data_IF_530266417340
#
_entry.id   IF_530266417340
#
_cell.length_a   1.000
_cell.length_b   1.000
_cell.length_c   1.000
_cell.angle_alpha   90.00
_cell.angle_beta   90.00
_cell.angle_gamma   90.00
#
_symmetry.space_group_name_H-M   'P 1'
#
loop_
_entity.id
_entity.type
_entity.pdbx_description
1 polymer ?
#
# COMPACT_ATOMS: atom_id res chain seq x y z
N UNK A 1 45.84 -53.91 32.89
CA UNK A 1 47.24 -52.93 33.62
C UNK A 1 47.38 -51.88 33.02
N UNK A 2 46.35 -51.07 33.21
CA UNK A 2 46.51 -49.43 32.73
C UNK A 2 45.36 -48.59 33.66
N UNK A 3 45.22 -47.86 34.51
CA UNK A 3 44.33 -47.58 34.88
C UNK A 3 44.03 -45.65 34.56
N UNK A 4 42.99 -45.70 34.54
CA UNK A 4 41.65 -44.37 35.11
C UNK A 4 42.23 -43.11 34.36
N UNK A 5 40.73 -42.62 34.16
CA UNK A 5 40.20 -41.21 34.43
C UNK A 5 38.93 -40.90 34.19
N UNK A 6 37.91 -41.01 34.85
CA UNK A 6 37.07 -39.71 35.52
C UNK A 6 36.47 -39.13 34.83
N UNK A 7 34.89 -39.56 35.43
CA UNK A 7 34.02 -38.03 34.73
C UNK A 7 33.53 -36.73 34.15
N UNK A 8 32.61 -36.77 33.52
CA UNK A 8 32.32 -35.52 33.50
C UNK A 8 30.77 -35.72 32.69
N UNK A 9 29.45 -35.42 33.62
CA UNK A 9 28.53 -35.55 32.77
C UNK A 9 28.35 -33.95 32.89
N UNK A 10 27.94 -33.25 30.99
CA UNK A 10 27.49 -32.09 30.83
C UNK A 10 26.16 -32.62 30.02
N UNK A 11 24.89 -32.25 30.65
CA UNK A 11 23.74 -32.09 29.24
C UNK A 11 23.96 -30.66 28.74
N UNK A 12 24.12 -30.93 27.20
CA UNK A 12 23.53 -29.70 26.69
C UNK A 12 22.08 -30.10 26.05
N UNK A 13 21.36 -29.96 26.11
CA UNK A 13 20.07 -29.57 25.62
C UNK A 13 20.63 -27.87 25.14
N UNK A 14 20.31 -27.78 23.64
CA UNK A 14 20.06 -26.94 23.16
C UNK A 14 18.80 -26.38 23.03
N UNK A 15 18.39 -25.27 24.54
CA UNK A 15 17.34 -24.23 24.63
C UNK A 15 17.06 -23.73 22.85
N UNK A 16 16.53 -24.64 22.48
CA UNK A 16 15.50 -23.76 21.79
C UNK A 16 14.33 -22.99 22.33
N UNK A 17 14.74 -21.35 22.73
CA UNK A 17 13.96 -20.90 23.21
C UNK A 17 12.99 -20.36 22.48
N UNK A 18 11.83 -20.87 22.39
CA UNK A 18 10.90 -20.51 21.42
C UNK A 18 10.79 -18.98 21.67
N UNK A 19 10.96 -18.64 20.21
CA UNK A 19 10.64 -16.82 20.72
C UNK A 19 8.80 -16.73 20.28
N UNK A 20 8.70 -16.79 21.59
CA UNK A 20 7.40 -15.95 22.44
C UNK A 20 7.81 -14.55 21.77
N UNK A 21 7.40 -14.16 20.90
CA UNK A 21 6.74 -12.88 20.46
C UNK A 21 5.38 -13.18 21.08
N UNK A 22 5.85 -12.16 22.38
CA UNK A 22 4.40 -12.03 22.76
C UNK A 22 4.01 -10.32 21.76
N UNK A 23 3.27 -11.23 21.04
CA UNK A 23 2.88 -10.14 20.00
C UNK A 23 1.48 -9.97 21.24
N UNK A 24 1.61 -8.88 21.81
CA UNK A 24 0.47 -8.47 22.52
C UNK A 24 -0.34 -7.64 21.44
N UNK A 25 -1.10 -8.54 20.77
CA UNK A 25 -2.54 -7.99 19.60
C UNK A 25 -3.55 -7.71 20.67
N UNK A 26 -2.77 -6.01 21.53
CA UNK A 26 -4.20 -4.96 21.12
C UNK A 26 -4.99 -4.83 19.88
N UNK A 27 -6.12 -5.80 19.99
CA UNK A 27 -6.79 -6.44 18.48
C UNK A 27 -6.65 -4.66 18.26
N UNK A 28 -6.17 -4.68 16.94
CA UNK A 28 -6.79 -4.02 15.66
C UNK A 28 -8.36 -4.17 14.95
N UNK A 29 -8.70 -2.95 15.16
CA UNK A 29 -9.80 -3.33 14.11
C UNK A 29 -9.70 -2.14 12.98
N UNK A 30 -9.79 -3.11 11.71
CA UNK A 30 -10.14 -2.74 10.90
C UNK A 30 -11.05 -1.50 9.91
N UNK A 31 -11.07 -0.78 9.37
CA UNK A 31 -12.40 0.07 8.75
C UNK A 31 -12.48 -0.39 7.31
N UNK A 32 -13.16 -0.95 6.89
CA UNK A 32 -13.22 -0.71 4.91
C UNK A 32 -13.25 0.12 4.34
N UNK A 33 -12.70 1.03 3.82
CA UNK A 33 -12.76 1.87 2.88
C UNK A 33 -14.11 2.59 3.02
N UNK A 34 -14.86 2.49 2.09
CA UNK A 34 -16.29 2.63 2.62
C UNK A 34 -17.37 3.63 3.37
N UNK A 35 -16.34 2.72 5.16
CA UNK A 35 -16.87 3.13 5.99
C UNK A 35 -16.10 4.48 6.77
N UNK A 36 -14.99 4.59 6.01
CA UNK A 36 -13.91 5.78 5.99
C UNK A 36 -14.80 7.37 6.40
N UNK A 37 -14.84 8.34 6.69
CA UNK A 37 -14.99 9.35 6.73
C UNK A 37 -14.44 10.43 6.36
N UNK A 38 -13.40 10.33 5.30
CA UNK A 38 -12.31 10.88 5.30
C UNK A 38 -11.60 12.38 6.25
N UNK A 39 -12.34 12.62 7.64
CA UNK A 39 -11.69 13.31 8.34
C UNK A 39 -10.25 13.75 8.77
N UNK A 40 -9.32 12.67 8.35
CA UNK A 40 -7.49 13.23 8.80
C UNK A 40 -7.38 12.26 7.58
N UNK A 41 -6.61 12.96 6.65
CA UNK A 41 -6.33 12.34 5.56
C UNK A 41 -3.90 12.20 5.52
N UNK A 42 -3.67 11.60 5.36
CA UNK A 42 -2.14 11.31 5.33
C UNK A 42 -1.58 11.54 3.69
N UNK A 43 -0.60 12.47 3.23
CA UNK A 43 -0.23 12.59 1.91
C UNK A 43 1.28 12.57 2.40
N UNK A 44 1.92 11.98 1.49
CA UNK A 44 3.59 12.01 1.31
C UNK A 44 4.31 12.87 0.28
N UNK A 45 5.38 13.31 0.82
CA UNK A 45 6.06 13.70 -0.69
C UNK A 45 7.70 12.96 -0.42
N UNK A 46 7.99 12.93 -1.42
CA UNK A 46 9.53 12.27 -1.67
C UNK A 46 10.46 13.98 -1.36
N UNK A 47 11.91 13.85 -0.75
CA UNK A 47 12.69 14.42 -0.16
C UNK A 47 13.32 15.51 -1.47
N UNK A 48 13.08 15.35 -2.33
CA UNK A 48 13.56 16.19 -3.23
C UNK A 48 12.54 16.97 -3.55
N UNK A 49 11.19 16.92 -3.50
CA UNK A 49 9.74 17.49 -4.09
C UNK A 49 9.60 18.62 -2.95
N UNK A 50 9.62 19.92 -3.81
CA UNK A 50 8.95 20.55 -2.81
C UNK A 50 7.44 21.49 -3.37
N UNK A 51 7.03 20.52 -4.35
CA UNK A 51 5.79 21.00 -4.91
C UNK A 51 4.61 19.71 -4.67
N UNK A 52 3.71 20.21 -4.64
CA UNK A 52 2.47 19.52 -4.49
C UNK A 52 1.30 19.31 -5.87
N UNK A 53 2.29 19.15 -6.71
CA UNK A 53 1.32 18.83 -8.31
C UNK A 53 0.62 17.69 -8.35
N UNK A 54 1.15 16.49 -7.55
CA UNK A 54 0.22 15.20 -8.30
C UNK A 54 -1.43 15.12 -6.99
N UNK A 55 -1.37 16.43 -6.04
CA UNK A 55 -2.26 16.17 -4.50
C UNK A 55 -2.95 17.45 -4.81
N UNK A 56 -2.98 18.53 -6.00
CA UNK A 56 -3.59 19.86 -5.96
C UNK A 56 -4.76 19.51 -5.93
N UNK A 57 -5.70 18.80 -6.97
CA UNK A 57 -7.09 18.78 -6.93
C UNK A 57 -7.67 17.63 -6.11
N UNK A 58 -6.63 16.84 -5.64
CA UNK A 58 -7.35 15.73 -4.51
C UNK A 58 -7.78 16.82 -3.33
N UNK A 59 -6.80 17.69 -2.84
CA UNK A 59 -6.85 18.82 -1.95
C UNK A 59 -8.18 19.46 -1.79
N UNK A 60 -8.48 20.24 -3.26
CA UNK A 60 -9.42 20.91 -3.68
C UNK A 60 -11.15 19.82 -3.66
N UNK A 61 -11.10 18.36 -4.05
CA UNK A 61 -11.49 17.90 -4.38
C UNK A 61 -12.47 16.76 -2.87
N UNK A 62 -11.32 16.93 -1.68
CA UNK A 62 -11.54 15.98 -0.66
C UNK A 62 -12.99 17.07 -0.03
N UNK A 63 -13.68 16.90 1.04
CA UNK A 63 -14.55 17.26 1.67
C UNK A 63 -14.29 18.23 2.30
N UNK A 64 -14.73 19.72 3.02
CA UNK A 64 -14.54 20.67 3.83
C UNK A 64 -13.77 20.40 4.91
N UNK A 65 -14.47 19.26 5.84
CA UNK A 65 -13.86 19.40 6.85
C UNK A 65 -12.52 18.37 7.01
N UNK A 66 -12.07 18.20 6.08
CA UNK A 66 -11.05 17.20 5.73
C UNK A 66 -9.51 17.86 6.37
N UNK A 67 -9.13 17.59 7.04
CA UNK A 67 -7.68 17.71 7.82
C UNK A 67 -6.54 16.76 7.10
N UNK A 68 -5.86 17.69 6.31
CA UNK A 68 -4.54 17.14 5.53
C UNK A 68 -3.51 17.35 6.20
N UNK A 69 -2.48 15.79 6.26
CA UNK A 69 -1.30 15.78 7.12
C UNK A 69 -0.54 15.78 5.95
N UNK A 70 0.46 16.47 5.84
CA UNK A 70 1.43 16.61 4.44
C UNK A 70 2.96 15.96 5.39
N UNK A 71 3.08 14.57 5.15
CA UNK A 71 4.95 14.76 5.53
C UNK A 71 5.79 15.29 4.25
N UNK A 72 6.54 15.63 4.67
CA UNK A 72 7.62 16.89 3.74
C UNK A 72 9.02 16.68 4.69
N UNK A 73 10.44 16.72 3.65
CA UNK A 73 11.39 16.81 4.09
C UNK A 73 11.14 18.06 4.80
N UNK A 74 12.08 18.57 5.84
CA UNK A 74 12.41 19.64 6.73
C UNK A 74 13.21 21.06 5.82
N UNK A 75 13.71 20.40 5.26
CA UNK A 75 14.44 21.72 4.01
C UNK A 75 13.35 22.12 3.00
N UNK A 76 12.29 21.17 2.73
CA UNK A 76 11.55 22.01 1.68
C UNK A 76 10.50 22.90 2.70
N UNK A 77 10.66 23.18 3.54
CA UNK A 77 9.41 22.97 4.26
C UNK A 77 8.69 24.97 4.28
N UNK A 78 9.98 25.61 4.16
CA UNK A 78 9.33 27.02 3.81
C UNK A 78 8.92 27.09 2.77
N UNK A 79 9.39 26.46 1.65
CA UNK A 79 9.06 26.69 -0.37
C UNK A 79 7.36 25.60 0.06
N UNK A 80 6.99 24.84 1.04
CA UNK A 80 5.83 24.37 0.71
C UNK A 80 4.80 25.23 1.39
N UNK A 81 5.26 25.99 2.60
CA UNK A 81 4.30 27.24 2.94
C UNK A 81 3.90 28.34 2.20
N UNK A 82 5.28 28.91 1.55
CA UNK A 82 4.93 30.08 0.38
C UNK A 82 3.97 28.99 -0.76
N UNK A 83 4.25 27.92 -1.04
CA UNK A 83 3.29 27.54 -2.10
C UNK A 83 1.91 27.14 -1.63
N UNK A 84 1.22 26.94 -0.42
CA UNK A 84 0.06 26.73 0.40
C UNK A 84 -0.44 28.57 0.54
N UNK A 85 0.13 29.38 0.30
CA UNK A 85 -0.27 30.94 0.69
C UNK A 85 -1.68 31.28 -0.26
N UNK A 86 -2.26 31.59 -0.34
CA UNK A 86 -3.46 31.81 -0.64
C UNK A 86 -4.30 30.74 -1.55
N UNK A 87 -3.76 29.62 -1.18
CA UNK A 87 -4.94 28.29 -1.54
C UNK A 87 -5.89 27.85 -1.03
N UNK A 88 -7.17 27.69 -1.41
CA UNK A 88 -8.74 27.53 -0.84
C UNK A 88 -8.58 26.29 0.11
N UNK A 89 -7.41 25.75 -0.15
CA UNK A 89 -7.44 24.27 1.23
C UNK A 89 -6.09 24.45 2.07
N UNK A 90 -5.67 25.97 2.04
CA UNK A 90 -4.61 26.18 3.26
C UNK A 90 -4.61 25.80 4.27
N UNK A 91 -5.65 26.30 5.12
CA UNK A 91 -6.10 26.10 6.00
C UNK A 91 -6.82 24.83 7.09
N UNK A 92 -6.76 24.34 5.68
CA UNK A 92 -7.03 22.35 5.87
C UNK A 92 -5.78 21.66 6.35
N UNK A 93 -4.31 22.17 5.61
CA UNK A 93 -3.14 21.58 5.54
C UNK A 93 -2.05 22.10 6.91
N UNK A 94 -1.68 20.59 7.01
CA UNK A 94 -0.90 20.32 8.31
C UNK A 94 0.66 20.09 7.99
N UNK A 95 1.50 20.57 7.37
CA UNK A 95 2.72 20.22 7.21
C UNK A 95 3.50 19.10 8.32
N UNK A 96 3.73 18.18 8.02
CA UNK A 96 4.57 17.43 8.85
C UNK A 96 6.05 17.33 8.75
N UNK A 97 7.27 17.68 9.45
CA UNK A 97 8.48 17.97 8.94
C UNK A 97 8.87 16.11 9.34
N UNK A 98 9.85 15.57 8.25
CA UNK A 98 10.64 14.84 8.57
C UNK A 98 11.81 15.04 8.38
N UNK A 99 13.06 13.71 8.76
CA UNK A 99 14.20 14.30 8.19
C UNK A 99 15.56 13.36 8.26
N UNK A 100 15.34 13.23 6.50
CA UNK A 100 16.08 12.21 6.13
C UNK A 100 17.50 12.33 6.50
N UNK A 101 17.90 11.45 7.87
CA UNK A 101 19.46 11.50 8.02
C UNK A 101 20.50 10.96 7.06
N UNK A 102 21.62 11.16 6.87
CA UNK A 102 22.54 10.45 6.13
C UNK A 102 22.84 9.00 6.75
N UNK A 103 23.33 8.07 6.12
CA UNK A 103 23.81 7.18 6.57
C UNK A 103 25.42 7.35 5.96
N UNK A 104 25.84 7.09 6.87
CA UNK A 104 27.31 7.43 6.57
C UNK A 104 28.14 5.92 5.50
N UNK A 105 28.57 6.91 4.20
CA UNK A 105 29.07 6.35 3.17
C UNK A 105 29.74 5.09 3.26
N UNK A 106 30.92 5.08 4.13
CA UNK A 106 32.03 4.60 4.88
C UNK A 106 30.83 2.91 5.10
N UNK A 107 30.24 2.84 5.52
CA UNK A 107 28.88 1.58 6.12
C UNK A 107 28.53 1.04 4.71
N UNK A 108 27.88 2.14 3.61
CA UNK A 108 27.66 1.74 2.19
C UNK A 108 28.37 1.01 1.67
N UNK A 109 29.63 1.83 1.60
CA UNK A 109 30.61 1.03 0.92
C UNK A 109 30.99 -0.45 1.16
N UNK A 110 30.52 -0.68 2.73
CA UNK A 110 31.20 -2.14 3.19
C UNK A 110 30.27 -3.08 2.98
N UNK A 111 28.73 -2.38 2.59
CA UNK A 111 28.01 -3.84 2.40
C UNK A 111 27.88 -4.06 0.75
N UNK A 112 28.29 -2.97 -0.19
CA UNK A 112 28.35 -3.10 -1.26
C UNK A 112 30.03 -3.84 -2.00
N UNK A 113 30.60 -3.71 -1.27
CA UNK A 113 31.98 -4.49 -1.78
C UNK A 113 31.41 -6.12 -0.95
N UNK A 114 30.69 -6.11 -0.04
CA UNK A 114 30.59 -7.45 0.37
C UNK A 114 29.36 -8.96 -0.65
N UNK A 115 29.20 -7.31 -1.18
CA UNK A 115 27.49 -8.14 -2.80
C UNK A 115 27.76 -7.19 -3.34
N UNK A 116 28.63 -7.42 -4.35
CA UNK A 116 28.32 -6.20 -5.87
C UNK A 116 27.34 -6.44 -6.51
N UNK A 117 26.26 -6.96 -6.33
CA UNK A 117 24.84 -6.83 -6.74
C UNK A 117 24.06 -5.73 -5.89
N UNK A 118 24.59 -5.24 -4.77
CA UNK A 118 24.02 -4.35 -4.27
C UNK A 118 24.09 -3.15 -4.56
N UNK A 119 25.52 -2.65 -5.32
CA UNK A 119 25.50 -1.43 -5.99
C UNK A 119 24.71 -0.52 -6.90
N UNK A 120 24.09 -1.05 -7.76
CA UNK A 120 23.27 -0.52 -8.74
C UNK A 120 21.83 -0.24 -7.96
N UNK A 121 21.33 -0.91 -6.30
CA UNK A 121 19.90 -0.56 -6.25
C UNK A 121 20.46 0.23 -4.93
N UNK A 122 21.52 0.16 -3.97
CA UNK A 122 21.25 1.23 -2.90
C UNK A 122 22.04 2.49 -3.26
N UNK A 123 22.47 3.39 -3.91
CA UNK A 123 23.61 4.19 -4.41
C UNK A 123 22.89 5.45 -4.12
N UNK A 124 21.54 5.03 -4.36
CA UNK A 124 20.37 6.36 -4.02
C UNK A 124 19.51 5.69 -3.13
N UNK A 125 19.40 4.88 -2.39
CA UNK A 125 17.98 4.48 -1.23
C UNK A 125 18.90 4.31 0.10
N UNK A 126 19.68 4.89 0.98
CA UNK A 126 19.98 4.66 2.36
C UNK A 126 19.33 5.85 3.25
N UNK A 127 18.68 6.26 2.70
CA UNK A 127 17.53 7.18 3.65
C UNK A 127 16.40 7.65 3.65
N UNK A 128 15.16 7.98 4.50
CA UNK A 128 14.13 7.79 4.38
C UNK A 128 13.97 9.00 2.97
N UNK A 129 13.38 8.51 2.30
CA UNK A 129 13.14 9.08 1.25
C UNK A 129 11.71 9.84 1.24
N UNK A 130 10.90 9.20 1.91
CA UNK A 130 9.40 9.87 1.59
C UNK A 130 9.07 9.37 0.16
N UNK A 131 7.96 9.63 -0.15
CA UNK A 131 7.53 8.57 -1.30
C UNK A 131 5.68 9.67 -1.44
N UNK A 132 5.44 9.52 -2.73
CA UNK A 132 3.99 10.17 -3.22
C UNK A 132 2.88 9.49 -2.76
N UNK A 133 3.28 8.05 -2.83
CA UNK A 133 2.52 6.99 -2.70
C UNK A 133 1.97 6.92 -1.27
N UNK A 134 1.62 7.39 -0.45
CA UNK A 134 1.25 7.30 1.11
C UNK A 134 0.40 6.16 1.20
N UNK A 135 -0.37 5.95 0.36
CA UNK A 135 -1.37 4.42 0.47
C UNK A 135 -0.70 2.78 0.26
N UNK A 136 0.94 3.47 -0.47
CA UNK A 136 1.80 2.06 -0.04
C UNK A 136 2.51 1.47 1.09
N UNK A 137 2.61 3.17 1.63
CA UNK A 137 3.49 2.82 2.95
C UNK A 137 2.45 2.52 4.58
N UNK A 138 1.55 2.23 4.18
CA UNK A 138 1.28 1.62 5.67
C UNK A 138 -0.18 1.67 5.15
N UNK A 139 -1.04 0.84 6.45
CA UNK A 139 -2.25 0.25 6.17
C UNK A 139 -2.71 0.93 7.64
N UNK A 140 -3.56 2.05 7.66
CA UNK A 140 -4.48 2.11 9.32
C UNK A 140 -5.88 1.73 9.41
N UNK A 141 -5.21 1.77 10.80
CA UNK A 141 -6.32 0.58 11.95
C UNK A 141 -6.90 1.70 13.05
N UNK A 142 -7.73 0.98 13.71
CA UNK A 142 -7.97 1.83 15.03
C UNK A 142 -7.61 0.44 16.29
N UNK A 143 -6.85 1.05 17.35
CA UNK A 143 -7.09 0.17 18.78
C UNK A 143 -8.22 -0.28 18.81
N UNK A 144 -8.37 -0.88 20.40
CA UNK A 144 -9.44 -1.12 21.32
C UNK A 144 -10.36 -0.04 21.44
N UNK A 145 -9.61 1.48 21.51
CA UNK A 145 -9.79 2.27 22.38
C UNK A 145 -10.32 3.71 21.14
N UNK A 146 -10.44 3.18 19.74
CA UNK A 146 -10.27 4.07 19.05
C UNK A 146 -9.38 4.62 18.45
N UNK A 147 -8.24 4.42 18.90
CA UNK A 147 -6.88 5.91 18.94
C UNK A 147 -6.33 4.70 17.19
N UNK A 148 -5.85 6.00 16.18
CA UNK A 148 -5.41 5.35 15.03
C UNK A 148 -3.90 4.67 15.25
N UNK A 149 -3.92 3.51 14.54
CA UNK A 149 -2.72 2.75 14.86
C UNK A 149 -1.89 2.42 13.36
N UNK A 150 -1.12 2.61 12.93
CA UNK A 150 -0.14 2.39 11.45
C UNK A 150 0.34 1.04 11.57
N UNK A 151 -0.51 -0.23 10.43
CA UNK A 151 -0.12 -1.55 10.42
C UNK A 151 1.56 -0.95 9.14
N UNK A 152 2.24 -1.05 9.63
CA UNK A 152 3.39 -0.71 8.71
C UNK A 152 3.94 -1.78 7.79
N UNK A 153 4.14 -2.02 6.72
CA UNK A 153 4.76 -3.22 6.39
C UNK A 153 5.94 -3.34 6.64
N UNK A 154 6.92 -3.98 6.50
CA UNK A 154 8.68 -4.02 6.86
C UNK A 154 8.92 -4.18 5.18
N UNK A 155 8.95 -2.78 4.79
CA UNK A 155 9.48 -1.88 3.56
C UNK A 155 10.69 -2.03 3.46
N UNK A 156 10.69 -3.06 2.10
CA UNK A 156 12.53 -3.31 1.98
C UNK A 156 12.16 -3.33 0.47
N UNK A 157 12.05 -2.46 -0.13
CA UNK A 157 13.06 -2.14 -1.56
C UNK A 157 14.34 -2.30 -1.44
N UNK A 158 15.28 -2.71 -0.34
CA UNK A 158 16.20 -2.98 0.29
C UNK A 158 16.98 -4.17 0.77
N UNK A 159 15.99 -5.00 1.27
CA UNK A 159 16.56 -6.79 1.86
C UNK A 159 16.29 -7.79 1.33
N UNK A 160 15.90 -7.65 -0.01
CA UNK A 160 16.35 -9.19 -1.10
C UNK A 160 17.33 -9.39 -1.45
N UNK A 161 18.46 -9.89 -0.60
CA UNK A 161 19.39 -10.85 -1.27
C UNK A 161 20.28 -11.75 -0.17
N UNK A 162 19.92 -13.09 0.40
CA UNK A 162 20.60 -13.71 1.32
C UNK A 162 21.99 -14.16 0.99
N UNK A 163 23.12 -13.33 1.83
CA UNK A 163 24.52 -13.98 2.28
C UNK A 163 24.92 -13.01 3.67
N UNK A 164 24.38 -11.84 3.93
CA UNK A 164 25.01 -11.16 4.84
C UNK A 164 24.75 -11.54 6.28
N UNK A 165 25.36 -12.36 6.58
CA UNK A 165 24.91 -12.61 8.07
C UNK A 165 25.02 -11.07 8.91
N UNK A 166 24.22 -10.59 9.06
CA UNK A 166 24.34 -8.57 9.47
C UNK A 166 24.68 -9.14 10.96
N UNK A 167 25.72 -9.50 11.51
CA UNK A 167 25.72 -9.22 13.20
C UNK A 167 25.39 -8.16 13.70
N UNK A 168 24.62 -8.26 14.47
CA UNK A 168 24.28 -7.26 15.29
C UNK A 168 24.70 -6.28 15.66
N UNK A 169 23.80 -4.96 15.20
CA UNK A 169 24.26 -3.88 15.64
C UNK A 169 24.43 -2.57 13.60
N UNK A 170 23.79 -3.12 12.70
CA UNK A 170 23.55 -2.56 11.83
C UNK A 170 22.40 -2.20 11.91
N UNK A 171 22.38 -0.58 11.90
CA UNK A 171 21.03 0.17 12.25
C UNK A 171 20.47 1.01 10.82
N UNK A 172 20.44 0.03 9.88
CA UNK A 172 19.40 -0.04 8.60
C UNK A 172 18.10 1.20 8.87
N UNK A 173 17.94 2.16 8.46
CA UNK A 173 16.67 2.91 9.04
C UNK A 173 15.72 1.99 7.79
N UNK A 174 14.23 1.92 8.01
CA UNK A 174 13.46 2.02 6.85
C UNK A 174 13.00 2.93 6.64
N UNK A 175 12.66 2.68 4.86
CA UNK A 175 12.04 3.62 4.26
C UNK A 175 11.15 4.24 4.72
N UNK A 176 10.13 3.40 5.40
CA UNK A 176 8.98 4.36 6.39
C UNK A 176 9.47 4.56 7.63
N UNK A 177 10.69 5.03 8.09
CA UNK A 177 11.07 6.04 9.09
C UNK A 177 10.55 6.93 9.34
N UNK A 178 9.92 7.50 8.20
CA UNK A 178 9.56 9.34 7.83
C UNK A 178 8.51 8.93 9.04
N UNK A 179 7.47 8.08 8.95
CA UNK A 179 6.01 7.92 9.04
C UNK A 179 6.00 8.43 11.03
N UNK A 180 7.60 7.63 11.44
CA UNK A 180 7.37 8.05 12.90
C UNK A 180 7.06 9.77 13.48
N UNK A 181 7.09 10.64 12.69
CA UNK A 181 6.51 12.25 12.89
C UNK A 181 5.70 12.37 12.93
N UNK A 182 4.44 10.90 12.88
CA UNK A 182 2.98 11.29 13.03
C UNK A 182 2.76 10.88 14.61
N UNK A 183 3.70 10.20 14.88
CA UNK A 183 3.91 9.82 17.11
C UNK A 183 3.42 11.60 17.67
N UNK A 184 4.00 12.48 17.08
CA UNK A 184 3.80 13.51 17.60
C UNK A 184 2.22 14.28 17.82
N UNK A 185 1.50 13.18 16.77
CA UNK A 185 -0.07 13.36 16.81
C UNK A 185 -1.35 12.26 17.34
N UNK A 186 -0.44 11.65 18.25
CA UNK A 186 -1.42 10.07 18.81
C UNK A 186 -1.33 9.22 17.83
N UNK A 187 -0.60 8.72 16.98
CA UNK A 187 -0.86 7.88 15.82
C UNK A 187 0.34 6.86 16.58
N UNK A 188 -0.07 5.68 16.52
CA UNK A 188 0.61 4.35 16.93
C UNK A 188 1.42 4.03 15.78
N UNK A 189 2.31 3.31 15.83
CA UNK A 189 2.77 2.60 14.82
C UNK A 189 3.17 1.18 15.19
N UNK A 190 2.31 0.09 14.94
CA UNK A 190 2.30 -1.51 15.14
C UNK A 190 3.80 -2.01 14.94
N UNK A 191 4.38 -2.81 15.90
CA UNK A 191 5.49 -3.30 15.61
C UNK A 191 5.80 -4.50 14.60
N UNK A 192 6.50 -4.25 13.73
CA UNK A 192 6.89 -4.99 12.25
C UNK A 192 6.81 -6.43 13.16
N UNK A 193 6.17 -6.93 11.78
CA UNK A 193 6.20 -8.69 10.98
C UNK A 193 6.69 -8.73 10.14
N UNK A 194 7.33 -9.96 9.93
CA UNK A 194 8.23 -10.16 8.45
C UNK A 194 7.18 -10.15 7.29
N UNK A 195 6.90 -9.49 6.88
CA UNK A 195 5.17 -9.32 5.89
C UNK A 195 5.81 -8.11 5.14
N UNK A 196 5.87 -8.32 3.77
CA UNK A 196 6.17 -7.20 2.58
C UNK A 196 4.57 -7.17 2.21
N UNK A 197 4.62 -5.72 2.11
CA UNK A 197 2.44 -5.65 1.59
C UNK A 197 2.73 -3.91 1.22
N UNK A 198 1.91 -3.73 -0.18
CA UNK A 198 1.25 -2.47 -0.32
C UNK A 198 0.20 -2.05 0.44
N UNK A 199 0.09 -0.85 0.75
CA UNK A 199 -1.70 -0.38 1.18
C UNK A 199 -2.07 -0.45 0.08
N UNK A 200 -2.15 -0.25 -1.36
CA UNK A 200 -2.77 -0.11 -2.69
C UNK A 200 -3.30 -2.22 -2.76
N UNK A 201 -2.28 -2.64 -2.72
CA UNK A 201 -2.22 -4.06 -2.37
C UNK A 201 -3.50 -4.97 -1.51
N UNK A 202 -3.80 -4.31 -0.26
CA UNK A 202 -4.38 -4.95 0.43
C UNK A 202 -6.18 -3.87 0.42
N UNK A 203 -6.92 -4.87 0.84
CA UNK A 203 -8.26 -4.09 0.88
C UNK A 203 -8.51 -4.91 2.27
N UNK A 204 -9.92 -4.11 3.18
CA UNK A 204 -10.50 -4.76 4.15
C UNK A 204 -12.23 -5.13 3.76
N UNK A 205 -13.04 -5.90 4.16
CA UNK A 205 -14.39 -5.78 4.03
C UNK A 205 -15.04 -6.20 5.23
N UNK A 206 -16.39 -6.55 5.24
CA UNK A 206 -17.29 -7.70 6.04
C UNK A 206 -18.15 -7.89 4.98
N UNK A 207 -17.55 -9.49 4.77
CA UNK A 207 -19.08 -10.78 4.27
C UNK A 207 -19.59 -11.29 5.29
N UNK A 208 -20.64 -10.90 5.31
CA UNK A 208 -21.93 -12.19 5.74
C UNK A 208 -21.32 -12.06 7.42
N UNK A 209 -21.10 -10.75 7.71
CA UNK A 209 -20.84 -10.24 9.41
C UNK A 209 -19.35 -11.12 9.80
N UNK A 210 -18.33 -11.33 8.75
CA UNK A 210 -17.19 -11.75 8.96
C UNK A 210 -16.01 -10.31 8.39
N UNK A 211 -15.37 -10.23 9.38
CA UNK A 211 -14.22 -9.07 9.09
C UNK A 211 -12.99 -10.27 7.54
N UNK A 212 -12.54 -9.58 6.49
CA UNK A 212 -11.97 -10.35 5.35
C UNK A 212 -11.16 -9.24 5.20
N UNK A 213 -9.87 -9.45 5.10
CA UNK A 213 -8.54 -8.94 4.30
C UNK A 213 -8.07 -9.63 2.75
N UNK A 214 -8.48 -8.99 1.40
CA UNK A 214 -8.27 -9.29 0.16
C UNK A 214 -6.79 -8.59 -0.03
N UNK A 215 -5.86 -9.60 -0.20
CA UNK A 215 -4.39 -9.36 0.12
C UNK A 215 -4.17 -10.04 -1.76
N UNK A 216 -3.23 -9.01 -1.83
CA UNK A 216 -3.19 -9.54 -3.59
C UNK A 216 -1.40 -10.69 -3.54
N UNK A 217 -1.63 -11.69 -4.35
CA UNK A 217 -0.78 -12.51 -4.62
C UNK A 217 0.56 -12.23 -4.67
N UNK A 218 0.97 -11.05 -5.35
CA UNK A 218 2.75 -10.82 -4.89
C UNK A 218 2.75 -9.96 -3.75
N UNK A 219 2.08 -9.98 -2.43
CA UNK A 219 2.35 -9.29 -1.28
C UNK A 219 2.87 -10.77 -0.77
N UNK A 220 1.91 -12.05 -0.60
CA UNK A 220 2.38 -13.13 -0.19
C UNK A 220 3.88 -13.66 -0.45
N UNK A 221 3.80 -13.57 -1.84
CA UNK A 221 5.21 -13.82 -2.43
C UNK A 221 6.07 -13.08 -2.28
N UNK A 222 6.38 -11.92 -1.93
CA UNK A 222 7.60 -10.94 -1.59
C UNK A 222 7.56 -11.33 0.07
N UNK A 223 6.15 -11.77 0.67
CA UNK A 223 6.58 -11.88 2.23
C UNK A 223 7.31 -13.33 2.07
N UNK A 224 7.08 -14.74 1.80
CA UNK A 224 8.19 -15.42 1.40
C UNK A 224 8.85 -15.52 0.71
N UNK A 225 9.40 -14.54 0.11
CA UNK A 225 11.02 -14.21 -0.33
C UNK A 225 11.71 -13.55 0.83
N UNK A 226 10.93 -12.64 1.51
CA UNK A 226 11.62 -12.15 2.90
C UNK A 226 11.97 -13.04 3.65
N UNK A 227 11.02 -14.47 3.96
CA UNK A 227 11.23 -15.17 5.29
C UNK A 227 12.26 -16.00 4.56
N UNK A 228 12.55 -16.40 3.65
CA UNK A 228 13.75 -16.99 2.91
C UNK A 228 15.09 -16.71 3.14
N UNK A 229 14.81 -15.02 2.89
CA UNK A 229 16.49 -14.10 3.15
C UNK A 229 16.29 -14.18 4.69
N UNK A 230 15.83 -13.92 5.46
CA UNK A 230 16.06 -13.89 7.06
C UNK A 230 16.22 -14.93 7.20
N UNK A 231 15.30 -16.31 6.71
CA UNK A 231 15.65 -17.51 7.37
C UNK A 231 15.02 -17.73 8.19
N UNK A 232 13.77 -17.19 8.26
CA UNK A 232 12.43 -17.04 9.78
C UNK A 232 11.64 -18.71 9.10
N UNK A 233 12.06 -19.21 8.09
CA UNK A 233 11.36 -20.82 8.10
C UNK A 233 9.96 -20.26 7.54
N UNK A 234 9.06 -19.03 7.60
CA UNK A 234 7.79 -19.17 7.23
C UNK A 234 7.25 -19.92 5.67
N UNK A 235 6.68 -20.50 5.58
CA UNK A 235 6.15 -20.94 4.12
C UNK A 235 4.92 -19.92 4.55
N UNK A 236 4.10 -20.77 2.75
CA UNK A 236 2.86 -19.40 2.67
C UNK A 236 1.87 -19.49 3.56
N UNK A 237 1.52 -20.60 4.29
CA UNK A 237 0.17 -20.67 5.26
C UNK A 237 0.78 -20.16 5.98
N UNK A 238 1.94 -19.88 6.91
CA UNK A 238 2.65 -19.23 8.05
C UNK A 238 2.56 -18.00 7.59
N UNK A 239 2.47 -17.52 6.54
CA UNK A 239 2.36 -15.95 5.99
C UNK A 239 1.12 -15.59 6.07
N UNK A 240 0.01 -16.55 5.85
CA UNK A 240 -1.62 -15.88 5.86
C UNK A 240 -1.26 -16.01 7.53
N UNK A 241 -1.63 -17.16 7.94
CA UNK A 241 -2.06 -16.75 9.53
C UNK A 241 -1.46 -15.42 10.20
N UNK A 242 0.17 -15.00 9.50
CA UNK A 242 0.42 -13.89 10.15
C UNK A 242 -0.07 -12.69 9.43
N UNK A 243 -0.35 -12.96 7.98
CA UNK A 243 -1.60 -11.68 7.71
C UNK A 243 -2.88 -11.56 8.62
N UNK A 244 -3.36 -12.63 8.47
CA UNK A 244 -4.73 -12.81 9.86
C UNK A 244 -4.16 -12.37 10.67
N UNK A 245 -3.55 -12.60 11.64
CA UNK A 245 -3.21 -12.26 13.11
C UNK A 245 -2.57 -10.75 13.01
N UNK A 246 -1.77 -10.33 12.25
CA UNK A 246 -1.42 -8.80 12.14
C UNK A 246 -2.35 -7.84 12.12
N UNK A 247 -3.37 -8.32 10.79
CA UNK A 247 -4.72 -7.52 10.49
C UNK A 247 -5.66 -7.88 11.17
N UNK A 248 -6.27 -8.92 12.35
CA UNK A 248 -7.04 -9.00 13.38
C UNK A 248 -8.22 -9.86 12.32
N UNK A 249 -8.28 -10.37 11.53
CA UNK A 249 -9.49 -10.68 10.52
C UNK A 249 -9.84 -12.36 10.54
N UNK A 250 -10.82 -12.40 10.59
CA UNK A 250 -11.34 -13.41 10.30
C UNK A 250 -11.18 -14.40 9.50
N UNK A 251 -11.15 -14.19 7.80
CA UNK A 251 -10.32 -14.34 7.03
C UNK A 251 -9.12 -13.53 6.23
N UNK A 252 -8.49 -14.15 5.77
CA UNK A 252 -7.16 -13.64 4.49
C UNK A 252 -7.86 -14.55 3.23
N UNK A 253 -8.18 -13.62 2.01
CA UNK A 253 -8.19 -14.12 0.86
C UNK A 253 -7.40 -13.52 -0.39
N UNK A 254 -6.47 -14.61 -0.69
CA UNK A 254 -5.62 -14.13 -1.72
C UNK A 254 -5.96 -14.04 -3.03
N UNK A 255 -6.30 -12.79 -3.80
CA UNK A 255 -6.20 -12.51 -5.11
C UNK A 255 -5.78 -12.55 -6.29
N UNK A 256 -5.90 -12.58 -7.06
CA UNK A 256 -5.16 -12.22 -8.46
C UNK A 256 -4.87 -14.14 -8.50
N UNK A 257 -3.43 -13.50 -9.79
CA UNK A 257 -2.70 -15.37 -9.95
C UNK A 257 -1.30 -15.36 -9.58
N UNK A 258 -0.73 -16.18 -10.20
CA UNK A 258 0.95 -16.34 -9.45
C UNK A 258 1.45 -14.85 -9.99
N UNK A 259 1.42 -13.94 -10.71
CA UNK A 259 1.83 -12.42 -10.75
C UNK A 259 0.96 -11.38 -11.12
N UNK A 260 1.01 -10.51 -10.72
CA UNK A 260 0.45 -9.43 -11.10
C UNK A 260 0.85 -9.16 -12.21
N UNK A 261 0.02 -8.70 -13.40
CA UNK A 261 0.55 -8.25 -14.85
C UNK A 261 1.69 -6.79 -14.73
N UNK A 262 2.48 -6.46 -15.61
CA UNK A 262 3.91 -5.52 -15.58
C UNK A 262 2.78 -3.80 -15.81
N UNK A 263 1.67 -3.97 -16.05
CA UNK A 263 0.14 -3.22 -16.45
C UNK A 263 -0.21 -2.47 -14.99
N UNK A 264 -0.48 -3.53 -14.25
CA UNK A 264 -1.30 -3.80 -13.02
C UNK A 264 -0.34 -4.18 -12.09
N UNK A 265 0.19 -2.39 -11.59
CA UNK A 265 0.69 -3.28 -10.06
C UNK A 265 0.02 -3.17 -9.09
N UNK A 266 -0.87 -3.10 -8.51
CA UNK A 266 -1.53 -3.26 -7.30
C UNK A 266 -2.70 -3.64 -7.33
N UNK A 267 -4.10 -3.67 -6.38
CA UNK A 267 -5.35 -4.42 -6.58
C UNK A 267 -5.92 -3.13 -6.78
N UNK A 268 -5.36 -1.99 -6.19
CA UNK A 268 -6.23 -0.69 -6.15
C UNK A 268 -6.34 -0.10 -7.62
N UNK A 269 -5.94 -0.87 -8.80
CA UNK A 269 -5.92 -0.47 -9.75
C UNK A 269 -6.50 -1.55 -10.59
N UNK A 270 -7.14 -2.43 -9.97
CA UNK A 270 -8.11 -3.60 -10.46
C UNK A 270 -9.46 -3.63 -10.14
N UNK A 271 -9.77 -3.36 -8.61
CA UNK A 271 -10.95 -3.23 -7.99
C UNK A 271 -11.24 -2.09 -6.91
N UNK A 272 -12.42 -2.03 -6.23
CA UNK A 272 -12.43 -1.25 -4.96
C UNK A 272 -13.50 -1.76 -4.20
N UNK A 273 -13.46 -2.58 -3.22
CA UNK A 273 -14.57 -3.26 -2.20
C UNK A 273 -15.28 -2.11 -2.00
N UNK A 274 -16.89 -2.48 -2.28
CA UNK A 274 -18.39 -1.43 -2.04
C UNK A 274 -19.08 -1.88 -1.09
N UNK A 275 -19.81 -1.13 -0.04
CA UNK A 275 -20.94 -1.48 0.64
C UNK A 275 -21.55 -2.84 -0.09
N UNK A 276 -22.43 -3.87 1.57
CA UNK A 276 -22.95 -5.04 0.59
C UNK A 276 -22.65 -6.13 0.51
N UNK A 277 -21.65 -6.51 -0.07
CA UNK A 277 -20.46 -6.99 -0.63
C UNK A 277 -20.66 -7.07 -1.73
N UNK A 278 -19.93 -5.47 -2.40
CA UNK A 278 -20.22 -5.30 -4.10
C UNK A 278 -19.05 -5.05 -4.01
N UNK A 279 -18.35 -5.13 -5.13
CA UNK A 279 -17.05 -5.34 -5.72
C UNK A 279 -17.06 -4.32 -7.21
N UNK A 280 -16.51 -3.07 -7.35
CA UNK A 280 -16.47 -2.60 -8.49
C UNK A 280 -14.89 -2.99 -8.70
N UNK A 281 -14.82 -3.36 -10.15
CA UNK A 281 -13.59 -4.36 -10.43
C UNK A 281 -13.65 -3.85 -12.17
N UNK A 282 -12.25 -3.48 -12.28
CA UNK A 282 -12.14 -3.05 -13.77
C UNK A 282 -12.56 -3.67 -15.54
N UNK A 283 -12.84 -3.74 -15.89
CA UNK A 283 -13.43 -4.28 -17.67
C UNK A 283 -12.81 -3.64 -18.29
N UNK A 284 -11.59 -4.18 -19.40
CA UNK A 284 -11.02 -3.78 -20.58
C UNK A 284 -11.95 -3.62 -22.00
N UNK A 285 -11.97 -2.69 -21.91
CA UNK A 285 -12.70 -2.64 -23.78
C UNK A 285 -12.36 -2.11 -24.79
N UNK A 286 -12.43 -2.26 -25.99
CA UNK A 286 -12.08 -1.75 -26.92
C UNK A 286 -11.31 -2.63 -28.08
N UNK A 287 -10.61 -1.95 -29.11
CA UNK A 287 -10.08 -2.82 -29.98
C UNK A 287 -8.28 -3.11 -29.37
N UNK A 288 -8.23 -4.31 -29.97
CA UNK A 288 -6.76 -4.86 -29.33
C UNK A 288 -5.50 -4.21 -29.86
N UNK A 289 -4.39 -3.67 -29.25
CA UNK A 289 -3.43 -3.23 -30.10
C UNK A 289 -2.77 -4.16 -30.91
N UNK A 290 -2.22 -2.98 -31.90
CA UNK A 290 -2.23 -3.75 -33.39
C UNK A 290 -0.04 -4.21 -33.11
N UNK A 291 0.58 -4.43 -31.96
CA UNK A 291 1.86 -4.67 -31.30
C UNK A 291 1.44 -5.92 -30.55
N UNK A 292 2.64 -7.17 -31.19
CA UNK A 292 1.71 -8.29 -30.86
C UNK A 292 2.84 -8.06 -29.17
N UNK A 293 3.81 -6.99 -28.52
CA UNK A 293 4.23 -6.98 -27.69
C UNK A 293 2.99 -6.52 -26.47
N UNK A 294 2.27 -5.33 -27.02
CA UNK A 294 1.24 -4.85 -25.92
C UNK A 294 -0.28 -5.52 -26.77
N UNK A 295 -0.26 -6.66 -27.34
CA UNK A 295 -1.13 -6.98 -27.08
C UNK A 295 -0.82 -7.98 -25.96
N UNK A 296 -0.18 -8.80 -25.89
CA UNK A 296 0.20 -9.44 -24.91
C UNK A 296 0.19 -9.06 -23.72
N UNK A 297 0.61 -7.85 -23.33
CA UNK A 297 0.32 -7.00 -22.20
C UNK A 297 -1.02 -6.69 -21.64
N UNK A 298 -1.35 -6.67 -22.56
CA UNK A 298 -3.38 -6.55 -22.18
C UNK A 298 -3.89 -7.46 -22.12
N UNK A 299 -3.84 -8.74 -22.67
CA UNK A 299 -4.21 -9.78 -22.68
C UNK A 299 -3.89 -10.58 -21.17
N UNK A 300 -2.69 -10.46 -20.93
CA UNK A 300 -1.92 -10.64 -19.61
C UNK A 300 -3.09 -9.73 -18.14
N UNK A 301 -3.13 -8.78 -18.48
CA UNK A 301 -3.94 -7.90 -17.55
C UNK A 301 -5.76 -8.30 -17.81
N UNK A 302 -5.84 -8.72 -18.86
CA UNK A 302 -7.34 -9.02 -18.92
C UNK A 302 -7.41 -10.42 -18.46
N UNK A 303 -6.49 -11.60 -18.52
CA UNK A 303 -6.40 -12.54 -17.83
C UNK A 303 -6.61 -12.71 -16.27
N UNK A 304 -5.58 -11.75 -15.61
CA UNK A 304 -5.77 -11.32 -14.19
C UNK A 304 -7.09 -10.95 -13.94
N UNK A 305 -7.96 -10.06 -14.98
CA UNK A 305 -9.04 -9.26 -14.32
C UNK A 305 -10.18 -9.95 -14.69
N UNK A 306 -10.02 -11.55 -14.89
CA UNK A 306 -10.95 -12.32 -15.17
C UNK A 306 -10.78 -13.22 -14.11
N UNK A 307 -9.81 -13.77 -13.83
CA UNK A 307 -9.79 -14.78 -12.64
C UNK A 307 -9.98 -13.55 -10.94
N UNK A 308 -9.72 -12.63 -11.28
CA UNK A 308 -9.83 -12.00 -9.83
C UNK A 308 -11.72 -11.87 -10.06
N UNK A 309 -12.44 -11.97 -10.96
CA UNK A 309 -13.85 -11.81 -10.94
C UNK A 309 -14.39 -13.14 -10.12
N UNK A 310 -13.91 -14.23 -10.91
CA UNK A 310 -14.12 -15.67 -10.46
C UNK A 310 -13.85 -15.77 -8.98
N UNK A 311 -12.64 -15.54 -8.46
CA UNK A 311 -12.40 -15.32 -6.94
C UNK A 311 -13.16 -15.00 -5.81
N UNK A 312 -13.69 -13.44 -6.40
CA UNK A 312 -14.46 -12.59 -5.95
C UNK A 312 -16.10 -13.25 -5.90
N UNK A 313 -16.19 -13.52 -6.87
CA UNK A 313 -17.71 -14.21 -7.32
C UNK A 313 -17.63 -15.67 -5.84
N UNK A 314 -16.37 -16.13 -5.51
CA UNK A 314 -16.32 -17.15 -5.17
C UNK A 314 -16.65 -16.99 -3.51
N UNK A 315 -15.97 -15.91 -3.24
CA UNK A 315 -15.96 -15.46 -1.82
C UNK A 315 -17.37 -14.81 -1.54
N UNK A 316 -18.26 -14.81 -2.70
CA UNK A 316 -19.85 -14.27 -2.46
C UNK A 316 -19.93 -12.62 -2.90
N UNK A 317 -18.91 -12.35 -3.50
CA UNK A 317 -19.04 -10.35 -3.88
C UNK A 317 -20.23 -10.38 -5.33
N UNK A 318 -21.38 -9.56 -5.12
CA UNK A 318 -21.73 -8.90 -6.62
C UNK A 318 -20.59 -8.20 -6.82
N UNK A 319 -20.43 -8.32 -8.10
CA UNK A 319 -19.32 -7.71 -9.46
C UNK A 319 -20.04 -6.35 -10.26
N UNK A 320 -19.27 -5.09 -10.22
CA UNK A 320 -20.31 -3.95 -10.90
C UNK A 320 -18.34 -3.65 -12.01
N UNK A 321 -18.63 -4.03 -13.57
CA UNK A 321 -17.44 -3.59 -14.10
C UNK A 321 -17.57 -2.31 -14.40
N UNK A 322 -16.27 -1.55 -14.13
CA UNK A 322 -16.07 -0.02 -14.32
C UNK A 322 -15.06 -0.17 -15.58
N UNK A 323 -15.66 0.06 -16.88
CA UNK A 323 -14.76 -0.41 -18.36
C UNK A 323 -13.83 1.32 -18.13
N UNK A 324 -12.98 0.54 -18.86
CA UNK A 324 -11.81 1.43 -19.47
C UNK A 324 -11.05 0.62 -20.35
N UNK A 325 -10.60 1.60 -21.49
CA UNK A 325 -10.37 1.14 -22.86
C UNK A 325 -8.91 0.47 -22.51
N UNK A 326 -8.30 -0.33 -23.52
CA UNK A 326 -7.07 -0.91 -23.82
C UNK A 326 -6.27 -0.06 -23.81
N UNK A 327 -6.24 0.94 -24.74
CA UNK A 327 -5.41 2.36 -24.68
C UNK A 327 -4.96 2.83 -23.44
N UNK A 328 -5.82 3.17 -22.46
CA UNK A 328 -6.24 3.69 -21.31
C UNK A 328 -5.11 2.31 -20.54
N UNK A 329 -5.29 1.31 -20.36
CA UNK A 329 -4.28 0.21 -19.53
C UNK A 329 -2.74 0.42 -20.36
N UNK A 330 -2.42 0.64 -21.36
CA UNK A 330 -1.23 0.73 -21.87
C UNK A 330 -0.68 1.52 -21.14
N UNK A 331 -1.60 2.84 -20.75
CA UNK A 331 -0.59 4.06 -20.40
C UNK A 331 -1.04 4.21 -18.65
N UNK A 332 -1.34 3.24 -18.35
CA UNK A 332 -1.72 2.93 -16.83
C UNK A 332 -2.27 3.74 -16.19
N UNK A 333 -3.38 4.26 -17.05
CA UNK A 333 -4.78 5.05 -16.88
C UNK A 333 -5.49 4.53 -16.39
N UNK A 334 -5.78 3.76 -14.94
CA UNK A 334 -7.11 3.37 -14.14
C UNK A 334 -8.29 3.80 -13.59
N UNK A 335 -9.01 3.80 -13.57
CA UNK A 335 -10.19 3.99 -12.94
C UNK A 335 -10.06 4.76 -11.45
N UNK A 336 -9.06 3.97 -10.79
CA UNK A 336 -8.77 3.76 -9.35
C UNK A 336 -8.87 4.94 -8.46
N UNK A 337 -10.03 4.25 -7.54
CA UNK A 337 -11.05 5.37 -7.25
C UNK A 337 -10.91 5.68 -5.71
N UNK A 338 -11.07 6.86 -5.37
CA UNK A 338 -11.36 7.07 -3.50
C UNK A 338 -12.97 6.53 -3.19
N UNK A 339 -12.69 5.63 -2.31
CA UNK A 339 -14.09 5.19 -1.66
C UNK A 339 -14.23 5.91 -0.63
N UNK A 340 -15.47 6.66 -0.01
CA UNK A 340 -15.09 6.93 1.36
C UNK A 340 -16.88 7.22 1.45
N UNK A 341 -17.47 7.43 3.02
CA UNK A 341 -18.66 7.71 3.29
C UNK A 341 -18.52 9.32 3.79
N UNK A 342 -19.25 10.33 3.01
CA UNK A 342 -19.38 11.69 3.44
C UNK A 342 -19.91 11.68 4.64
N UNK A 343 -19.32 12.37 5.33
CA UNK A 343 -20.22 12.76 7.24
C UNK A 343 -21.04 13.47 7.48
N UNK A 344 -21.24 14.01 6.39
CA UNK A 344 -22.35 15.37 6.73
C UNK A 344 -23.70 14.98 5.91
N UNK A 345 -23.40 13.65 4.78
CA UNK A 345 -24.24 13.36 4.42
C UNK A 345 -24.92 11.58 4.57
N UNK A 346 -24.06 10.79 4.71
CA UNK A 346 -24.07 10.11 5.44
C UNK A 346 -24.31 8.86 4.04
N UNK A 347 -23.42 9.80 2.75
CA UNK A 347 -23.53 8.58 1.59
C UNK A 347 -22.37 8.31 1.13
N UNK A 348 -22.18 7.21 0.75
CA UNK A 348 -20.87 7.12 0.13
C UNK A 348 -20.49 7.58 -1.40
N UNK A 349 -19.55 8.05 -1.39
CA UNK A 349 -18.71 8.84 -2.50
C UNK A 349 -17.55 7.89 -3.05
N UNK A 350 -17.38 8.52 -4.53
CA UNK A 350 -16.53 7.64 -5.68
C UNK A 350 -16.08 8.54 -6.11
N UNK A 351 -14.58 8.91 -6.03
CA UNK A 351 -13.67 9.75 -6.52
C UNK A 351 -13.20 9.04 -7.57
N UNK A 352 -13.33 9.23 -8.87
CA UNK A 352 -12.20 8.10 -9.86
C UNK A 352 -11.63 9.20 -10.96
N UNK A 353 -10.28 8.55 -10.84
CA UNK A 353 -9.04 9.01 -11.07
C UNK A 353 -9.76 9.60 -12.95
N UNK A 354 -9.30 11.06 -13.49
CA UNK A 354 -9.27 11.24 -14.69
C UNK A 354 -7.92 11.75 -15.12
N UNK A 355 -7.62 11.81 -16.41
CA UNK A 355 -6.56 12.24 -16.68
C UNK A 355 -6.27 13.00 -18.06
N UNK A 356 -5.41 13.96 -18.08
CA UNK A 356 -5.86 15.56 -18.83
C UNK A 356 -5.32 15.08 -20.30
N UNK A 357 -4.82 13.48 -21.22
CA UNK A 357 -4.93 13.07 -21.91
C UNK A 357 -5.71 12.26 -22.12
N UNK A 358 -6.86 11.88 -21.52
CA UNK A 358 -8.04 10.83 -21.87
C UNK A 358 -8.51 11.25 -23.47
N UNK A 359 -8.54 10.02 -24.37
CA UNK A 359 -9.21 10.18 -25.48
C UNK A 359 -10.52 10.50 -25.32
N UNK A 360 -11.36 10.67 -26.53
CA UNK A 360 -12.81 10.74 -26.32
C UNK A 360 -13.57 9.49 -25.75
N UNK A 361 -12.78 7.92 -26.12
CA UNK A 361 -13.59 6.57 -25.88
C UNK A 361 -13.83 6.97 -23.83
N UNK A 362 -12.24 7.31 -24.11
CA UNK A 362 -12.07 7.37 -21.97
C UNK A 362 -13.27 8.24 -21.81
N UNK A 363 -13.36 9.27 -22.12
CA UNK A 363 -14.37 9.98 -21.68
C UNK A 363 -15.70 9.34 -22.08
N UNK A 364 -16.23 8.99 -23.12
CA UNK A 364 -17.50 8.58 -22.83
C UNK A 364 -17.91 7.15 -21.80
N UNK A 365 -16.37 6.32 -21.70
CA UNK A 365 -16.53 5.22 -20.71
C UNK A 365 -16.60 5.76 -19.18
N UNK A 366 -16.05 6.73 -18.64
CA UNK A 366 -16.19 7.71 -17.76
C UNK A 366 -17.57 7.91 -17.45
N UNK A 367 -18.29 8.84 -18.42
CA UNK A 367 -20.11 8.87 -18.18
C UNK A 367 -20.56 8.29 -17.93
N UNK A 368 -20.23 6.58 -18.48
CA UNK A 368 -21.35 5.31 -18.40
C UNK A 368 -20.77 4.73 -17.00
N UNK A 369 -19.92 5.29 -16.78
CA UNK A 369 -19.32 4.29 -15.01
C UNK A 369 -19.58 5.55 -14.24
N UNK A 370 -20.19 6.40 -14.31
CA UNK A 370 -20.45 7.44 -13.35
C UNK A 370 -21.70 6.77 -13.39
N UNK A 371 -22.39 6.86 -14.21
CA UNK A 371 -24.16 6.61 -14.31
C UNK A 371 -24.23 5.24 -13.81
N UNK A 372 -24.03 4.46 -14.19
CA UNK A 372 -23.93 2.93 -13.69
C UNK A 372 -23.51 3.35 -12.41
N UNK A 373 -22.44 3.61 -11.66
CA UNK A 373 -22.04 3.93 -10.15
C UNK A 373 -23.48 4.78 -9.47
N UNK A 374 -23.79 5.46 -10.06
CA UNK A 374 -25.17 6.83 -9.67
C UNK A 374 -26.47 5.90 -9.50
N UNK A 375 -26.66 5.30 -10.09
CA UNK A 375 -27.63 4.18 -10.38
C UNK A 375 -28.15 3.26 -9.20
N UNK A 376 -26.60 3.07 -8.87
CA UNK A 376 -26.31 2.13 -7.42
C UNK A 376 -26.58 2.75 -6.13
N UNK A 377 -26.68 4.01 -6.23
CA UNK A 377 -26.95 5.05 -4.97
C UNK A 377 -25.75 6.03 -4.78
N UNK A 378 -24.77 5.84 -5.03
CA UNK A 378 -23.24 6.08 -5.08
C UNK A 378 -23.38 7.61 -5.49
N UNK A 379 -22.63 8.66 -4.51
CA UNK A 379 -22.45 9.87 -5.29
C UNK A 379 -21.20 9.77 -5.94
N UNK A 380 -20.99 10.61 -6.55
CA UNK A 380 -19.95 9.93 -7.69
C UNK A 380 -19.60 11.22 -8.55
N UNK A 381 -17.65 11.48 -8.01
CA UNK A 381 -16.97 12.75 -8.84
C UNK A 381 -15.74 11.95 -9.31
N UNK A 382 -14.85 13.13 -10.37
CA UNK A 382 -13.29 12.91 -10.99
C UNK A 382 -12.77 14.13 -9.83
N UNK A 383 -11.82 13.55 -10.24
CA UNK A 383 -10.17 14.15 -9.68
C UNK A 383 -8.85 14.10 -11.06
N UNK A 384 -8.94 14.76 -11.31
CA UNK A 384 -7.63 14.80 -12.14
C UNK A 384 -6.39 14.55 -11.99
N UNK A 385 -5.57 13.48 -12.17
CA UNK A 385 -4.20 13.10 -11.87
C UNK A 385 -3.41 13.28 -12.79
N UNK A 386 -1.80 13.36 -12.64
CA UNK A 386 -0.93 13.09 -13.36
C UNK A 386 -0.33 11.50 -12.86
N UNK A 387 -1.03 10.99 -12.08
CA UNK A 387 -0.29 9.94 -10.87
C UNK A 387 0.10 9.06 -12.02
N UNK A 388 -0.51 8.69 -12.93
CA UNK A 388 -0.17 7.55 -14.15
C UNK A 388 1.47 7.31 -14.61
N UNK A 389 2.10 8.98 -14.89
CA UNK A 389 3.22 8.56 -15.06
C UNK A 389 4.33 8.22 -14.23
N UNK A 390 4.11 7.88 -13.29
CA UNK A 390 4.59 7.49 -11.89
C UNK A 390 4.24 5.81 -11.75
N UNK A 391 2.94 5.66 -12.41
CA UNK A 391 2.14 3.91 -12.70
C UNK A 391 1.28 4.25 -11.13
N UNK A 392 0.61 5.10 -11.21
CA UNK A 392 -0.09 5.23 -9.91
C UNK A 392 -1.74 5.92 -10.41
N UNK A 393 -2.54 6.15 -9.29
CA UNK A 393 -3.82 6.38 -9.66
C UNK A 393 -4.36 7.81 -8.35
N UNK A 394 -4.94 8.32 -7.93
CA UNK A 394 -5.48 9.23 -6.98
C UNK A 394 -5.17 8.26 -5.62
N UNK A 395 -6.00 6.85 -5.80
CA UNK A 395 -5.96 6.18 -4.42
C UNK A 395 -4.29 6.00 -4.25
N UNK A 396 -3.55 5.82 -4.89
CA UNK A 396 -2.07 5.79 -4.31
C UNK A 396 -1.65 6.86 -3.77
N UNK A 397 -2.01 8.03 -3.66
CA UNK A 397 -1.37 9.43 -3.50
C UNK A 397 -2.20 9.37 -1.76
N UNK A 398 -2.62 8.88 -1.66
CA UNK A 398 -3.35 9.02 0.03
C UNK A 398 -3.54 7.87 1.01
N UNK A 399 -3.58 8.33 2.01
CA UNK A 399 -3.89 7.25 3.48
C UNK A 399 -4.82 8.13 4.15
N UNK A 400 -5.91 6.88 5.29
CA UNK A 400 -6.73 7.45 6.03
C UNK A 400 -6.34 7.61 7.67
N UNK A 401 -6.43 8.18 8.52
CA UNK A 401 -6.49 7.69 10.18
C UNK A 401 -7.54 7.78 10.90
#
# INVERSE_FOLDING_TARGET
MRLSVFQFFVFFFSLMVPVQTSLASGGVIHVPEYENTLEKVVLSLPAKVSQLVYHEDLLTRFPSYTEFLILVEGTNLPILQKNLEGKPYASRVKLIPYYSKNVDEGRYFTMVDKNPTLAGVFRDRLWPQGTVWARDSFVACKDQNGEPVLMVPTYYRNIVFPSVNVGEKSHLQFDNDYLKSLRGLGVHMQKSVPLVFDGGNVFFDNLGGKSVALVGKDSVRASVALSRAIKSGMDEAAILDSFKTFFNVDNVAIVGIERQPQLLFHLDQAMAPLPGGIAAVVKTVGTMPESDTEKKQVEEVREFLSHLRIQLHQLGYTIIDVETSMDAVLHRRFPNMVVYTNRETGKVNLLLSTYSDDSELDAQLREKNIHQLQERGYVVDHVNTDANRNNGGVHCLYNTL
#
